data_IF_650003164644
#
_entry.id   IF_650003164644
#
_cell.length_a   1.000
_cell.length_b   1.000
_cell.length_c   1.000
_cell.angle_alpha   90.00
_cell.angle_beta   90.00
_cell.angle_gamma   90.00
#
_symmetry.space_group_name_H-M   'P 1'
#
loop_
_entity.id
_entity.type
_entity.pdbx_description
1 polymer ?
#
# COMPACT_ATOMS: atom_id res chain seq x y z
N UNK A 1 7.82 -0.38 -4.90
CA UNK A 1 6.46 -1.10 -4.30
C UNK A 1 5.44 -1.30 -5.92
N UNK A 2 4.91 -2.03 -6.07
CA UNK A 2 3.60 -2.53 -6.97
C UNK A 2 2.27 -2.82 -5.66
N UNK A 3 1.29 -2.14 -5.97
CA UNK A 3 -0.21 -2.21 -5.46
C UNK A 3 -1.32 -2.47 -6.53
N UNK A 4 -1.26 -3.88 -6.91
CA UNK A 4 -2.64 -3.72 -7.74
C UNK A 4 -3.41 -4.20 -6.65
N UNK A 5 -4.99 -3.08 -7.19
CA UNK A 5 -6.38 -2.86 -6.66
C UNK A 5 -7.40 -3.40 -7.66
N UNK A 6 -8.70 -3.71 -7.32
CA UNK A 6 -9.99 -3.72 -7.95
C UNK A 6 -10.87 -2.86 -7.06
N UNK A 7 -10.39 -3.05 -5.93
CA UNK A 7 -11.74 -1.79 -5.46
C UNK A 7 -10.73 -0.63 -4.37
N UNK A 8 -11.74 0.38 -5.13
CA UNK A 8 -10.69 2.05 -4.89
C UNK A 8 -11.68 2.26 -3.94
N UNK A 9 -13.00 2.55 -4.43
CA UNK A 9 -14.00 3.47 -3.79
C UNK A 9 -14.48 2.75 -2.50
N UNK A 10 -15.07 1.39 -2.55
CA UNK A 10 -15.54 0.84 -1.80
C UNK A 10 -14.26 -0.16 -0.17
N UNK A 11 -13.10 0.74 -0.54
CA UNK A 11 -11.97 -0.57 0.13
C UNK A 11 -11.90 0.34 1.49
N UNK A 12 -12.25 0.62 2.20
CA UNK A 12 -11.35 1.53 3.91
C UNK A 12 -10.32 1.19 3.53
N UNK A 13 -9.58 0.12 3.90
CA UNK A 13 -8.48 -0.66 4.43
C UNK A 13 -7.50 0.34 3.06
N UNK A 14 -7.79 0.14 1.64
CA UNK A 14 -7.03 0.52 1.10
C UNK A 14 -6.40 2.05 1.18
N UNK A 15 -7.02 3.19 1.15
CA UNK A 15 -6.49 4.34 2.18
C UNK A 15 -5.51 4.28 2.81
N UNK A 16 -5.44 3.68 3.92
CA UNK A 16 -4.39 3.20 4.94
C UNK A 16 -3.30 2.67 4.52
N UNK A 17 -3.54 1.69 4.01
CA UNK A 17 -2.14 0.46 3.18
C UNK A 17 -1.75 1.70 2.22
N UNK A 18 -2.14 2.36 1.27
CA UNK A 18 -1.67 2.96 0.55
C UNK A 18 -0.57 4.86 1.66
N UNK A 19 -1.37 4.88 2.13
CA UNK A 19 -0.50 5.73 3.10
C UNK A 19 0.75 5.14 4.08
N UNK A 20 0.57 3.83 4.06
CA UNK A 20 1.54 2.87 4.96
C UNK A 20 2.34 3.10 4.07
N UNK A 21 2.45 2.47 2.96
CA UNK A 21 3.39 2.40 1.56
C UNK A 21 4.24 3.91 1.35
N UNK A 22 3.10 4.54 1.48
CA UNK A 22 4.55 6.49 0.95
C UNK A 22 5.02 6.90 2.26
N UNK A 23 4.99 6.15 3.89
CA UNK A 23 5.62 6.98 4.82
C UNK A 23 6.33 6.06 4.97
N UNK A 24 6.73 4.51 4.51
CA UNK A 24 7.90 3.93 4.32
C UNK A 24 8.64 4.15 3.23
N UNK A 25 8.85 5.58 2.38
CA UNK A 25 9.26 6.44 1.82
C UNK A 25 10.19 5.30 0.55
N UNK A 26 9.13 4.43 -0.53
CA UNK A 26 9.83 3.75 -1.26
C UNK A 26 10.54 4.51 -2.52
N UNK A 27 11.73 4.27 -2.81
CA UNK A 27 12.00 5.23 -4.35
C UNK A 27 10.44 5.21 -5.69
N UNK A 28 9.87 4.49 -5.44
CA UNK A 28 8.69 4.21 -6.02
C UNK A 28 7.25 3.64 -5.65
N UNK A 29 6.24 3.99 -6.09
CA UNK A 29 5.27 3.21 -5.82
C UNK A 29 4.17 2.85 -7.23
N UNK A 30 4.10 2.11 -7.72
CA UNK A 30 3.13 1.77 -8.63
C UNK A 30 1.83 1.24 -7.99
N UNK A 31 1.12 1.82 -8.21
CA UNK A 31 -0.81 1.43 -8.32
C UNK A 31 -1.12 0.46 -9.51
N UNK A 32 -1.67 -0.29 -9.38
CA UNK A 32 -2.24 -0.88 -10.80
C UNK A 32 -3.78 -1.75 -10.88
N UNK A 33 -4.78 -0.99 -11.20
CA UNK A 33 -6.41 -0.79 -11.41
C UNK A 33 -6.71 -1.45 -12.28
N UNK A 34 -8.06 -2.41 -12.40
CA UNK A 34 -8.36 -3.12 -13.71
C UNK A 34 -8.81 -2.22 -14.50
N UNK A 35 -9.11 -0.54 -14.12
CA UNK A 35 -10.16 0.34 -15.21
C UNK A 35 -9.32 2.01 -15.10
N UNK A 36 -9.45 2.56 -16.28
CA UNK A 36 -8.87 3.93 -16.15
C UNK A 36 -9.36 4.67 -15.67
N UNK A 37 -10.86 4.57 -15.07
CA UNK A 37 -11.89 4.87 -14.31
C UNK A 37 -11.38 4.48 -12.60
N UNK A 38 -10.80 3.82 -12.19
CA UNK A 38 -10.11 3.08 -10.78
C UNK A 38 -8.95 4.01 -10.75
N UNK A 39 -8.07 4.54 -11.69
CA UNK A 39 -6.90 5.15 -11.30
C UNK A 39 -7.25 6.41 -11.62
N UNK A 40 -8.22 6.63 -12.18
CA UNK A 40 -8.60 8.61 -11.56
C UNK A 40 -9.24 8.65 -10.50
N UNK A 41 -9.55 7.64 -9.72
CA UNK A 41 -10.10 7.65 -8.29
C UNK A 41 -8.92 7.43 -7.25
N UNK A 42 -7.93 6.66 -7.67
CA UNK A 42 -6.54 6.95 -7.06
C UNK A 42 -5.85 7.56 -6.80
N UNK A 43 -5.89 8.58 -8.12
CA UNK A 43 -4.79 9.99 -8.21
C UNK A 43 -5.91 10.90 -7.19
N UNK A 44 -7.16 10.55 -7.36
CA UNK A 44 -8.24 12.00 -6.24
C UNK A 44 -7.97 11.67 -4.62
N UNK A 45 -7.52 10.26 -4.46
CA UNK A 45 -7.03 10.13 -3.22
C UNK A 45 -6.21 10.47 -3.10
N UNK A 46 -4.92 10.60 -3.57
CA UNK A 46 -3.39 10.78 -3.60
C UNK A 46 -3.46 11.66 -3.62
N UNK A 47 -3.89 12.85 -3.63
CA UNK A 47 -4.30 14.43 -3.08
C UNK A 47 -4.77 14.39 -1.63
N UNK A 48 -5.66 13.60 -1.28
CA UNK A 48 -6.08 13.48 -0.20
C UNK A 48 -5.14 13.15 0.96
N UNK A 49 -4.28 11.79 0.72
CA UNK A 49 -3.53 11.29 1.40
C UNK A 49 -2.13 12.28 1.27
N UNK A 50 -1.81 12.38 0.78
CA UNK A 50 -0.57 13.62 0.72
C UNK A 50 -0.85 14.64 1.43
N UNK A 51 -2.25 15.25 1.45
CA UNK A 51 -2.62 16.40 2.53
C UNK A 51 -2.51 15.85 3.93
N UNK A 52 -3.17 14.90 4.02
CA UNK A 52 -3.38 14.32 5.21
C UNK A 52 -1.59 13.45 6.35
N UNK A 53 -0.70 13.55 4.77
CA UNK A 53 0.74 13.23 5.64
C UNK A 53 1.65 14.59 5.74
N UNK A 54 0.96 15.29 5.30
CA UNK A 54 2.07 16.42 5.45
C UNK A 54 1.85 17.31 6.80
N UNK A 55 0.12 17.58 6.76
CA UNK A 55 -0.14 17.65 7.75
C UNK A 55 -0.57 17.30 9.29
N UNK A 56 0.20 15.95 8.97
CA UNK A 56 0.40 14.95 10.60
C UNK A 56 -1.35 14.15 11.28
N UNK A 57 -1.98 14.96 10.19
CA UNK A 57 -3.30 14.85 10.58
C UNK A 57 -3.98 13.14 10.29
N UNK A 58 -3.37 12.64 10.06
CA UNK A 58 -3.92 10.73 9.74
C UNK A 58 -4.01 10.04 11.18
N UNK A 59 -4.78 9.84 11.76
CA UNK A 59 -4.32 8.90 12.59
C UNK A 59 -3.36 7.91 12.96
N UNK A 60 -3.08 7.25 11.10
CA UNK A 60 -1.86 6.61 11.60
C UNK A 60 -0.69 6.96 11.55
N UNK A 61 -0.52 8.34 11.39
CA UNK A 61 0.32 9.09 12.35
C UNK A 61 1.08 9.93 13.19
N UNK A 62 -0.02 9.92 14.19
CA UNK A 62 -0.48 10.41 15.37
C UNK A 62 1.03 10.28 16.21
N UNK A 63 1.92 9.32 16.11
CA UNK A 63 2.79 8.93 16.28
C UNK A 63 4.57 8.73 15.72
N UNK A 64 4.47 9.32 14.02
CA UNK A 64 5.52 9.72 13.67
C UNK A 64 5.51 11.40 13.38
N UNK A 65 5.02 12.21 13.18
CA UNK A 65 5.32 13.56 13.27
C UNK A 65 5.20 14.14 11.56
N UNK A 66 5.37 14.94 11.02
CA UNK A 66 5.66 15.50 9.99
C UNK A 66 6.63 14.49 9.32
N UNK A 67 6.12 13.72 8.29
CA UNK A 67 6.63 12.78 7.31
C UNK A 67 6.47 13.22 5.44
N UNK A 68 7.86 14.08 5.40
CA UNK A 68 8.05 14.16 3.97
C UNK A 68 8.23 12.87 3.05
N UNK A 69 7.27 12.63 1.71
CA UNK A 69 7.47 11.81 1.09
C UNK A 69 7.50 12.61 -0.42
N UNK A 70 8.20 13.85 -0.47
CA UNK A 70 8.22 14.35 -1.09
C UNK A 70 9.26 13.66 -2.93
N UNK A 71 9.82 12.39 -2.28
CA UNK A 71 10.78 11.75 -3.20
C UNK A 71 10.59 10.46 -2.86
N UNK A 72 9.05 10.07 -3.37
CA UNK A 72 8.89 9.10 -3.59
C UNK A 72 7.88 9.09 -4.85
N UNK A 73 8.41 8.73 -6.07
CA UNK A 73 7.79 8.94 -7.36
C UNK A 73 6.56 7.63 -6.85
N UNK A 74 5.64 8.38 -7.84
CA UNK A 74 4.28 7.42 -7.99
C UNK A 74 3.55 7.07 -9.24
N UNK A 75 3.20 6.08 -9.59
CA UNK A 75 2.85 6.07 -11.04
C UNK A 75 1.29 5.22 -10.71
N UNK A 76 0.24 5.59 -11.33
CA UNK A 76 -1.05 5.07 -11.19
C UNK A 76 -1.05 4.65 -12.65
N UNK A 77 -1.53 3.22 -12.94
CA UNK A 77 -1.87 2.85 -14.08
C UNK A 77 -3.00 1.80 -14.09
N UNK A 78 -3.46 0.97 -15.08
CA UNK A 78 -4.72 0.21 -15.21
C UNK A 78 -4.34 -0.98 -16.68
N UNK A 79 -4.76 -2.40 -15.88
CA UNK A 79 -4.43 -3.77 -16.70
C UNK A 79 -5.42 -3.79 -17.63
N UNK A 80 -6.87 -3.36 -17.39
CA UNK A 80 -7.86 -3.32 -18.50
C UNK A 80 -8.55 -5.01 -18.14
N UNK A 81 -7.79 -5.29 -16.82
CA UNK A 81 -8.27 -6.83 -16.47
C UNK A 81 -8.74 -6.92 -15.09
N UNK A 82 -9.24 -7.36 -14.44
CA UNK A 82 -9.52 -7.57 -12.85
C UNK A 82 -8.37 -9.05 -12.84
N UNK A 83 -7.64 -9.18 -12.76
CA UNK A 83 -6.65 -10.40 -12.52
C UNK A 83 -5.45 -9.60 -11.55
N UNK A 84 -4.83 -9.82 -10.85
CA UNK A 84 -4.20 -9.32 -9.50
C UNK A 84 -2.37 -9.84 -10.30
N UNK A 85 -2.70 -11.17 -11.10
CA UNK A 85 -1.45 -11.43 -11.65
C UNK A 85 -1.06 -10.66 -12.89
N UNK A 86 -1.93 -10.49 -13.84
CA UNK A 86 -1.73 -9.55 -14.73
C UNK A 86 -1.63 -8.11 -14.43
N UNK A 87 -2.31 -7.73 -13.29
CA UNK A 87 -1.73 -6.72 -13.17
C UNK A 87 -0.73 -6.38 -12.53
N UNK A 88 -0.06 -7.26 -12.13
CA UNK A 88 1.43 -7.49 -11.84
C UNK A 88 2.31 -7.16 -12.47
N UNK A 89 1.55 -8.80 -13.69
CA UNK A 89 2.75 -8.27 -15.10
C UNK A 89 2.84 -6.62 -15.69
N UNK A 90 1.83 -6.31 -15.78
CA UNK A 90 1.63 -5.02 -16.22
C UNK A 90 2.63 -4.21 -15.36
N UNK A 91 2.26 -4.28 -14.28
CA UNK A 91 3.29 -3.08 -13.38
C UNK A 91 5.10 -3.34 -13.16
N UNK A 92 5.32 -4.54 -13.52
CA UNK A 92 6.59 -5.20 -13.49
C UNK A 92 7.41 -4.44 -14.54
N UNK A 93 7.00 -3.79 -16.00
CA UNK A 93 7.35 -3.29 -16.75
C UNK A 93 7.53 -1.93 -16.65
N UNK A 94 7.23 -1.12 -15.85
CA UNK A 94 7.99 0.30 -15.07
C UNK A 94 8.53 -0.07 -13.76
N UNK A 95 9.08 -0.67 -13.25
CA UNK A 95 9.85 -1.04 -12.27
C UNK A 95 10.87 -0.12 -12.54
N UNK A 96 11.59 0.28 -12.06
CA UNK A 96 13.07 0.91 -12.24
C UNK A 96 13.88 0.57 -10.94
N UNK A 97 13.54 -0.12 -10.22
CA UNK A 97 14.68 -0.05 -8.64
C UNK A 97 14.91 -1.41 -8.81
N UNK A 98 16.36 -1.95 -8.01
CA UNK A 98 16.86 -3.31 -8.02
C UNK A 98 16.05 -4.23 -7.39
N UNK A 99 15.25 -3.75 -6.39
CA UNK A 99 14.68 -4.39 -5.02
C UNK A 99 13.05 -4.11 -5.70
N UNK A 100 12.09 -5.15 -5.33
CA UNK A 100 10.82 -5.08 -6.13
C UNK A 100 9.93 -5.42 -4.81
N UNK A 101 8.92 -4.80 -4.25
CA UNK A 101 8.09 -5.51 -3.04
C UNK A 101 6.34 -5.25 -3.66
N UNK A 102 5.84 -6.47 -3.47
CA UNK A 102 4.48 -6.91 -3.93
C UNK A 102 3.82 -6.81 -2.58
N UNK A 103 2.47 -5.89 -2.69
CA UNK A 103 1.62 -5.45 -1.78
C UNK A 103 0.28 -6.14 -1.66
N UNK A 104 -0.38 -6.60 -1.10
CA UNK A 104 -1.77 -6.66 -1.46
C UNK A 104 -2.68 -5.53 -0.93
N UNK A 105 -3.95 -4.65 -1.58
CA UNK A 105 -4.61 -3.46 -1.17
C UNK A 105 -5.32 -3.25 -0.08
N UNK A 106 -4.34 -4.38 1.18
CA UNK A 106 -5.42 -4.40 2.50
C UNK A 106 -4.16 -4.50 3.34
N UNK A 107 -2.54 -4.37 3.00
CA UNK A 107 -1.82 -4.86 3.72
C UNK A 107 -1.46 -3.40 4.67
N UNK A 108 -1.07 -3.65 6.31
CA UNK A 108 -0.81 -2.47 6.81
C UNK A 108 0.36 -2.53 7.32
N UNK A 109 1.40 -1.84 6.65
CA UNK A 109 2.63 -1.72 6.95
C UNK A 109 3.34 -0.67 7.94
N UNK A 110 4.06 -1.45 9.05
CA UNK A 110 4.70 -0.20 10.29
C UNK A 110 5.64 0.32 9.45
N UNK A 111 5.60 1.63 10.09
CA UNK A 111 6.66 2.62 9.70
C UNK A 111 8.24 1.99 9.54
N UNK A 112 9.41 2.48 8.85
CA UNK A 112 10.20 1.70 8.68
C UNK A 112 10.62 0.32 8.32
N UNK A 113 9.13 -0.13 8.03
CA UNK A 113 9.42 -1.63 7.55
C UNK A 113 10.52 -1.81 6.26
N UNK A 114 10.97 -1.05 5.51
CA UNK A 114 11.38 -1.08 4.48
C UNK A 114 13.06 -1.21 4.47
N UNK A 115 13.16 0.00 5.66
CA UNK A 115 14.53 -0.23 6.55
C UNK A 115 15.32 -1.40 7.25
N UNK A 116 14.08 -2.07 7.64
CA UNK A 116 14.46 -3.62 8.20
C UNK A 116 14.64 -4.48 7.18
N UNK A 117 14.24 -4.45 6.02
CA UNK A 117 13.68 -5.81 5.10
C UNK A 117 15.40 -5.43 4.11
N UNK A 118 15.36 -4.34 3.83
CA UNK A 118 16.26 -4.21 2.86
C UNK A 118 18.01 -4.47 3.00
N UNK A 119 18.64 -4.56 4.29
CA UNK A 119 19.33 -5.21 4.97
C UNK A 119 19.64 -6.69 4.65
N UNK A 120 18.47 -7.72 4.35
CA UNK A 120 18.01 -8.76 4.24
C UNK A 120 19.13 -9.34 2.86
N UNK A 121 18.99 -8.24 1.80
CA UNK A 121 19.15 -8.02 -0.02
C UNK A 121 21.07 -7.83 0.57
N UNK A 122 21.62 -7.55 1.64
CA UNK A 122 23.16 -7.35 1.83
C UNK A 122 23.67 -8.92 1.17
N UNK A 123 23.24 -10.17 1.39
CA UNK A 123 23.50 -11.10 1.15
C UNK A 123 23.29 -11.12 -0.16
N UNK A 124 23.96 -12.10 -1.54
CA UNK A 124 23.94 -11.87 -2.49
C UNK A 124 23.33 -13.27 -3.04
N UNK A 125 22.92 -14.30 -1.85
CA UNK A 125 22.63 -15.45 -1.74
C UNK A 125 21.04 -15.13 -1.68
N UNK A 126 20.42 -14.17 -1.31
CA UNK A 126 19.01 -13.86 -1.29
C UNK A 126 18.52 -13.47 -2.10
N UNK A 127 17.32 -13.66 -3.14
CA UNK A 127 17.20 -13.61 -3.81
C UNK A 127 15.25 -12.90 -3.68
N UNK A 128 14.88 -13.52 -2.60
CA UNK A 128 13.52 -13.39 -2.26
C UNK A 128 13.45 -13.03 -0.56
N UNK A 129 12.62 -12.24 -0.10
CA UNK A 129 12.12 -11.98 1.52
C UNK A 129 10.28 -12.13 1.81
N UNK A 130 9.97 -13.21 2.42
CA UNK A 130 9.09 -13.50 2.39
C UNK A 130 8.28 -12.79 4.41
N UNK A 131 7.24 -12.17 4.26
CA UNK A 131 7.00 -11.74 5.71
C UNK A 131 5.73 -12.60 6.63
N UNK A 132 6.17 -12.43 7.81
CA UNK A 132 5.84 -13.18 8.89
C UNK A 132 4.07 -12.51 9.10
N UNK A 133 3.25 -13.25 8.54
CA UNK A 133 2.01 -12.15 7.79
C UNK A 133 0.79 -12.57 9.71
N UNK A 134 0.80 -11.25 10.05
CA UNK A 134 -0.44 -11.19 10.98
C UNK A 134 -1.98 -10.74 10.82
N UNK A 135 -2.92 -11.15 11.17
CA UNK A 135 -4.02 -10.84 10.98
C UNK A 135 -4.65 -9.43 11.73
N UNK A 136 -5.22 -8.10 11.71
CA UNK A 136 -5.72 -6.95 12.47
C UNK A 136 -7.05 -8.08 12.58
N UNK A 137 -7.28 -8.43 14.00
CA UNK A 137 -8.49 -8.44 14.20
C UNK A 137 -10.07 -7.46 14.75
N UNK A 138 -10.72 -7.13 13.27
CA UNK A 138 -11.79 -6.15 13.58
C UNK A 138 -12.60 -6.45 14.45
N UNK A 139 -12.68 -6.47 15.73
CA UNK A 139 -13.96 -7.20 16.41
C UNK A 139 -15.27 -6.88 16.19
N UNK A 140 -15.97 -7.95 15.90
CA UNK A 140 -17.63 -8.02 15.55
C UNK A 140 -17.47 -6.79 16.90
N UNK A 141 -18.55 -5.49 15.92
CA UNK A 141 -19.57 -5.30 17.10
C UNK A 141 -20.24 -6.21 18.16
N UNK A 142 -20.72 -6.25 19.26
CA UNK A 142 -20.58 -7.73 20.13
C UNK A 142 -22.07 -8.26 19.03
N UNK A 143 -21.59 -9.53 18.76
CA UNK A 143 -23.30 -10.41 18.38
C UNK A 143 -22.61 -11.66 19.65
N UNK A 144 -23.29 -11.15 20.72
CA UNK A 144 -23.56 -12.01 21.64
C UNK A 144 -24.43 -13.46 20.58
N UNK A 145 -23.84 -14.53 20.93
CA UNK A 145 -24.86 -15.79 20.98
C UNK A 145 -26.25 -15.53 21.54
N UNK A 146 -26.50 -14.54 22.37
CA UNK A 146 -27.90 -14.39 22.96
C UNK A 146 -28.56 -13.68 23.45
N UNK A 147 -28.13 -12.20 21.50
CA UNK A 147 -29.05 -11.19 21.43
C UNK A 147 -28.34 -10.10 21.90
N UNK A 148 -29.18 -9.09 21.26
CA UNK A 148 -28.56 -7.87 21.57
C UNK A 148 -29.55 -7.12 23.08
N UNK A 149 -28.69 -6.34 23.62
CA UNK A 149 -28.83 -5.32 24.79
C UNK A 149 -28.83 -4.10 24.49
#
# INVERSE_FOLDING_TARGET
MILPTVSVLDNPDFKECLTACLINKPAMVIIVTDTGFRATEVDKQLLSIRDKIRSGSSNFLSRLGLTDISGVDIRVTYANVADKRRQMTHAILYVQTPLVTFLDDHVFLRPAFLGSVVPVFENPRIGLYGTKKAVRRKHPKAYSLLGKY
#
